data_IF_821138010099
#
_entry.id   IF_821138010099
#
_cell.length_a   1.000
_cell.length_b   1.000
_cell.length_c   1.000
_cell.angle_alpha   90.00
_cell.angle_beta   90.00
_cell.angle_gamma   90.00
#
_symmetry.space_group_name_H-M   'P 1'
#
loop_
_entity.id
_entity.type
_entity.pdbx_description
1 polymer ?
#
# COMPACT_ATOMS: atom_id res chain seq x y z
N UNK A 1 -3.72 -7.04 27.06
CA UNK A 1 -2.57 -6.00 26.96
C UNK A 1 -1.38 -7.17 26.66
N UNK A 2 -1.48 -7.42 24.83
CA UNK A 2 -0.86 -7.83 24.08
C UNK A 2 0.69 -8.08 24.00
N UNK A 3 1.67 -8.39 24.37
CA UNK A 3 2.97 -8.39 25.09
C UNK A 3 3.31 -8.09 23.23
N UNK A 4 4.15 -6.84 23.25
CA UNK A 4 4.42 -6.01 21.87
C UNK A 4 6.13 -6.52 21.24
N UNK A 5 6.55 -7.61 21.67
CA UNK A 5 8.00 -8.22 21.62
C UNK A 5 8.23 -9.04 20.11
N UNK A 6 8.75 -7.99 19.55
CA UNK A 6 9.68 -8.70 18.19
C UNK A 6 8.71 -7.42 17.07
N UNK A 7 8.54 -6.12 16.71
CA UNK A 7 7.65 -5.54 15.79
C UNK A 7 8.72 -5.80 14.62
N UNK A 8 8.46 -6.53 13.16
CA UNK A 8 9.90 -7.27 12.68
C UNK A 8 10.23 -5.82 11.68
N UNK A 9 9.14 -5.25 11.49
CA UNK A 9 9.43 -3.59 10.79
C UNK A 9 10.45 -2.41 11.59
N UNK A 10 10.87 -2.42 12.83
CA UNK A 10 11.96 -1.59 13.36
C UNK A 10 13.18 -2.37 13.05
N UNK A 11 14.38 -1.58 12.95
CA UNK A 11 15.62 -2.01 13.17
C UNK A 11 15.71 -1.92 14.43
N UNK A 12 17.06 -2.63 15.05
CA UNK A 12 17.94 -2.35 16.22
C UNK A 12 18.17 -1.53 16.83
N UNK A 13 18.02 -1.07 17.74
CA UNK A 13 17.88 0.30 19.02
C UNK A 13 16.71 1.51 18.45
N UNK A 14 15.65 0.67 17.97
CA UNK A 14 13.98 1.41 18.13
C UNK A 14 12.91 0.39 19.09
N UNK A 15 12.61 1.35 19.80
CA UNK A 15 11.56 0.39 20.58
C UNK A 15 10.08 1.22 20.31
N UNK A 16 8.91 0.55 21.00
CA UNK A 16 7.93 1.52 21.44
C UNK A 16 7.87 1.54 23.03
N UNK A 17 7.64 2.67 23.13
CA UNK A 17 7.38 3.16 24.25
C UNK A 17 5.84 4.22 24.66
N UNK A 18 5.52 4.09 26.04
CA UNK A 18 4.48 5.02 26.10
C UNK A 18 5.33 5.71 27.06
N UNK A 19 4.42 7.29 26.32
CA UNK A 19 4.65 8.80 27.19
C UNK A 19 2.99 9.29 27.01
N UNK A 20 3.09 9.74 28.93
CA UNK A 20 1.74 10.03 29.52
C UNK A 20 1.13 11.03 28.17
N UNK A 21 1.96 12.02 27.60
CA UNK A 21 1.13 13.11 27.03
C UNK A 21 0.61 12.59 25.53
N UNK A 22 1.96 11.82 24.74
CA UNK A 22 1.74 11.65 23.21
C UNK A 22 1.30 9.60 22.87
N UNK A 23 0.92 9.34 24.28
CA UNK A 23 0.46 7.78 23.93
C UNK A 23 1.76 7.29 23.54
N UNK A 24 1.42 5.76 22.43
CA UNK A 24 2.21 5.29 21.68
C UNK A 24 3.26 5.76 20.96
N UNK A 25 5.16 6.06 21.17
CA UNK A 25 5.83 6.11 20.71
C UNK A 25 6.84 5.56 19.82
N UNK A 26 7.19 5.45 19.06
CA UNK A 26 8.63 4.78 18.70
C UNK A 26 9.62 5.52 19.12
N UNK A 27 10.98 5.57 20.04
CA UNK A 27 11.89 6.34 20.72
C UNK A 27 13.37 5.44 20.10
N UNK A 28 14.51 5.70 19.69
CA UNK A 28 15.69 5.20 19.41
C UNK A 28 16.73 5.46 21.00
N UNK A 29 16.96 4.27 21.23
CA UNK A 29 17.97 3.82 22.46
C UNK A 29 19.25 3.72 22.16
N UNK A 30 19.75 4.27 21.05
CA UNK A 30 21.28 4.44 20.24
C UNK A 30 20.84 6.25 19.52
N UNK A 31 22.41 6.54 19.33
CA UNK A 31 22.23 7.80 18.48
C UNK A 31 21.89 7.40 16.96
N UNK A 32 21.26 8.39 16.47
CA UNK A 32 21.46 8.13 14.46
C UNK A 32 21.67 9.59 14.48
N UNK A 33 22.17 9.43 12.83
CA UNK A 33 22.58 10.25 12.01
C UNK A 33 21.95 10.73 11.26
N UNK A 34 21.66 12.73 10.39
CA UNK A 34 20.90 12.55 9.34
C UNK A 34 21.00 11.02 8.25
N UNK A 35 19.73 10.62 7.77
CA UNK A 35 19.57 9.86 6.59
C UNK A 35 19.31 8.03 7.00
N UNK A 36 19.74 8.29 8.72
CA UNK A 36 19.19 6.83 8.77
C UNK A 36 17.91 6.33 8.72
N UNK A 37 17.69 5.67 8.09
CA UNK A 37 16.73 4.63 8.08
C UNK A 37 15.91 4.01 9.69
N UNK A 38 15.23 4.11 10.65
CA UNK A 38 14.03 4.09 11.63
C UNK A 38 13.09 3.14 11.31
N UNK A 39 12.50 2.96 10.49
CA UNK A 39 11.39 2.40 10.16
C UNK A 39 11.00 1.76 8.73
N UNK A 40 10.69 0.85 8.57
CA UNK A 40 10.51 0.82 6.98
C UNK A 40 9.18 -0.93 6.61
N UNK A 41 8.59 -0.43 6.61
CA UNK A 41 7.05 -1.42 6.05
C UNK A 41 6.65 -1.26 5.10
N UNK A 42 5.62 -2.44 4.63
CA UNK A 42 4.69 -2.29 3.20
C UNK A 42 3.82 -1.76 4.41
N UNK A 43 2.64 -0.99 3.09
CA UNK A 43 1.75 0.09 3.79
C UNK A 43 0.48 -1.67 3.53
N UNK A 44 -0.37 -1.91 5.22
CA UNK A 44 -1.38 -2.54 4.99
C UNK A 44 -2.44 -2.82 3.81
N UNK A 45 -2.58 -1.90 3.47
CA UNK A 45 -3.35 -1.46 2.58
C UNK A 45 -2.90 -0.01 1.74
N UNK A 46 -3.48 0.17 0.63
CA UNK A 46 -3.23 1.41 -0.53
C UNK A 46 -4.18 1.50 -1.46
N UNK A 47 -4.28 2.55 -1.60
CA UNK A 47 -5.45 2.71 -3.40
C UNK A 47 -4.52 4.37 -3.68
N UNK A 48 -4.24 4.09 -5.23
CA UNK A 48 -3.79 5.67 -5.62
C UNK A 48 -5.05 6.59 -5.96
N UNK A 49 -5.23 7.85 -5.56
CA UNK A 49 -5.98 8.78 -5.76
C UNK A 49 -6.51 8.82 -6.99
N UNK A 50 -7.67 9.38 -7.04
CA UNK A 50 -8.44 9.33 -8.38
C UNK A 50 -7.82 10.17 -9.39
N UNK A 51 -7.21 11.01 -9.02
CA UNK A 51 -6.81 12.39 -9.35
C UNK A 51 -5.69 12.06 -10.46
N UNK A 52 -4.88 10.77 -9.68
CA UNK A 52 -3.88 10.08 -10.53
C UNK A 52 -3.40 9.10 -11.53
N UNK A 53 -5.20 8.65 -11.73
CA UNK A 53 -5.63 7.16 -12.26
C UNK A 53 -4.92 7.80 -14.25
N UNK A 54 -4.72 7.01 -14.46
CA UNK A 54 -3.96 6.90 -15.97
C UNK A 54 -2.73 7.93 -15.63
N UNK A 55 -2.13 8.48 -15.06
CA UNK A 55 -0.67 9.24 -14.35
C UNK A 55 0.26 8.02 -14.05
N UNK A 56 -0.30 7.61 -13.03
CA UNK A 56 0.80 6.69 -12.10
C UNK A 56 -0.20 4.80 -12.63
N UNK A 57 0.87 4.41 -11.98
CA UNK A 57 0.36 2.79 -11.74
C UNK A 57 -0.31 2.44 -10.82
N UNK A 58 -1.78 2.08 -10.75
CA UNK A 58 -2.84 1.54 -9.96
C UNK A 58 -2.00 0.59 -8.50
N UNK A 59 -1.24 0.26 -9.13
CA UNK A 59 -0.49 -0.87 -7.98
C UNK A 59 0.95 -0.47 -7.50
N UNK A 60 2.08 -0.21 -8.19
CA UNK A 60 3.43 0.80 -7.32
C UNK A 60 3.46 1.64 -7.83
N UNK A 61 2.89 2.63 -8.00
CA UNK A 61 2.47 3.99 -8.16
C UNK A 61 3.94 4.47 -8.84
N UNK A 62 4.77 4.20 -10.02
CA UNK A 62 5.60 3.80 -10.69
C UNK A 62 4.66 5.24 -11.72
N UNK A 63 5.20 6.68 -12.16
CA UNK A 63 4.66 7.56 -12.97
C UNK A 63 4.72 6.96 -14.29
N UNK A 64 3.75 7.16 -15.41
CA UNK A 64 3.83 7.29 -16.59
C UNK A 64 4.87 8.16 -17.07
N UNK A 65 5.41 7.42 -18.24
CA UNK A 65 6.52 8.35 -19.03
C UNK A 65 6.06 9.59 -19.34
N UNK A 66 6.61 10.77 -18.76
CA UNK A 66 6.58 12.43 -19.54
C UNK A 66 6.06 12.89 -18.31
N UNK A 67 5.42 12.15 -17.62
CA UNK A 67 4.52 12.71 -16.22
C UNK A 67 5.56 13.85 -15.15
N UNK A 68 6.58 12.66 -14.24
CA UNK A 68 7.36 12.98 -13.48
C UNK A 68 8.72 13.22 -13.97
N UNK A 69 9.30 12.11 -14.92
CA UNK A 69 10.31 11.67 -15.61
C UNK A 69 10.06 11.32 -17.00
N UNK A 70 11.14 11.45 -17.76
CA UNK A 70 11.50 11.56 -19.36
C UNK A 70 11.17 9.84 -18.92
N UNK A 71 11.80 9.04 -18.58
CA UNK A 71 11.69 8.06 -18.05
C UNK A 71 10.39 7.52 -17.69
N UNK A 72 10.25 6.09 -17.92
CA UNK A 72 8.70 5.69 -17.11
C UNK A 72 7.83 4.76 -18.31
N UNK A 73 7.76 3.79 -17.77
CA UNK A 73 6.83 2.84 -18.56
C UNK A 73 5.22 3.68 -19.20
N UNK A 74 4.68 3.18 -20.51
CA UNK A 74 3.58 3.41 -21.29
C UNK A 74 2.48 2.30 -19.92
N UNK A 75 1.69 3.31 -19.83
CA UNK A 75 0.57 2.31 -18.85
C UNK A 75 -0.23 1.93 -19.58
N UNK A 76 -1.09 0.49 -18.98
CA UNK A 76 -2.30 0.16 -19.86
C UNK A 76 -3.12 -0.14 -18.88
N UNK A 77 -4.72 0.10 -19.38
CA UNK A 77 -5.65 0.43 -18.97
C UNK A 77 -6.45 -1.50 -18.33
N UNK A 78 -7.11 -1.48 -17.58
CA UNK A 78 -7.48 -2.37 -17.18
C UNK A 78 -8.76 -2.72 -18.61
N UNK A 79 -9.24 -4.03 -18.63
CA UNK A 79 -10.11 -4.21 -20.16
C UNK A 79 -11.57 -3.81 -19.50
N UNK A 80 -11.59 -3.76 -17.96
CA UNK A 80 -12.80 -3.76 -17.46
C UNK A 80 -13.38 -2.82 -16.95
N UNK A 81 -12.97 -1.98 -16.08
CA UNK A 81 -13.36 -1.02 -16.00
C UNK A 81 -12.89 0.24 -16.54
N UNK A 82 -11.94 0.08 -17.16
CA UNK A 82 -11.18 1.04 -17.85
C UNK A 82 -10.93 2.60 -16.90
N UNK A 83 -10.66 2.12 -15.81
CA UNK A 83 -10.17 3.41 -14.90
C UNK A 83 -9.03 3.08 -14.09
N UNK A 84 -8.37 1.74 -14.11
CA UNK A 84 -7.15 1.57 -13.59
C UNK A 84 -6.34 1.28 -14.64
N UNK A 85 -4.82 1.84 -14.31
CA UNK A 85 -3.94 1.61 -15.14
C UNK A 85 -2.86 1.11 -14.74
N UNK A 86 -1.74 0.30 -14.92
CA UNK A 86 -1.17 -0.71 -14.87
C UNK A 86 0.44 -0.09 -15.41
N UNK A 87 1.47 -0.06 -15.22
CA UNK A 87 3.22 -0.47 -16.07
C UNK A 87 3.15 -1.50 -16.55
N UNK A 88 2.47 -2.76 -16.00
CA UNK A 88 2.94 -3.90 -16.38
C UNK A 88 1.08 -5.24 -15.88
N UNK A 89 1.54 -6.20 -16.79
CA UNK A 89 0.87 -7.38 -16.75
C UNK A 89 0.41 -7.77 -15.78
N UNK A 90 1.56 -7.91 -14.29
CA UNK A 90 2.70 -8.25 -13.02
C UNK A 90 1.40 -7.54 -11.82
N UNK A 91 2.07 -5.91 -12.34
CA UNK A 91 1.51 -5.06 -11.01
C UNK A 91 -0.61 -4.97 -11.46
N UNK A 92 -1.19 -5.43 -12.39
CA UNK A 92 -2.42 -5.88 -12.62
C UNK A 92 -2.72 -6.87 -12.34
N UNK A 93 -2.31 -8.29 -12.24
CA UNK A 93 -2.78 -9.72 -11.51
C UNK A 93 -2.07 -9.51 -10.22
N UNK A 94 -1.61 -8.37 -9.76
CA UNK A 94 -1.14 -8.30 -7.97
C UNK A 94 -2.60 -7.50 -7.29
N UNK A 95 -2.67 -6.14 -8.56
CA UNK A 95 -3.60 -5.73 -8.04
C UNK A 95 -5.01 -5.96 -7.62
N UNK A 96 -5.36 -7.10 -8.90
CA UNK A 96 -6.32 -8.10 -9.15
C UNK A 96 -6.61 -9.02 -7.46
N UNK A 97 -5.79 -9.37 -7.48
CA UNK A 97 -5.44 -10.21 -5.96
C UNK A 97 -5.36 -9.65 -4.73
N UNK A 98 -3.89 -8.67 -4.44
CA UNK A 98 -3.57 -8.35 -3.51
C UNK A 98 -4.51 -6.69 -3.51
N UNK A 99 -4.34 -6.45 -4.22
CA UNK A 99 -4.87 -5.05 -4.23
C UNK A 99 -6.44 -4.79 -4.13
N UNK A 100 -7.35 -5.83 -4.41
CA UNK A 100 -8.45 -6.24 -4.23
C UNK A 100 -9.60 -5.73 -5.25
N UNK A 101 -8.51 -5.07 -6.84
CA UNK A 101 -8.93 -4.84 -7.33
C UNK A 101 -10.41 -5.86 -8.49
N UNK A 102 -9.90 -6.92 -8.28
CA UNK A 102 -11.18 -7.81 -8.70
C UNK A 102 -12.27 -7.09 -8.01
N UNK A 103 -12.69 -6.95 -6.49
CA UNK A 103 -13.57 -6.92 -5.56
C UNK A 103 -14.34 -5.41 -6.37
N UNK A 104 -13.44 -4.20 -6.24
CA UNK A 104 -13.92 -2.63 -6.71
C UNK A 104 -14.38 -2.86 -8.52
N UNK A 105 -13.69 -3.63 -9.11
CA UNK A 105 -13.53 -3.32 -10.92
C UNK A 105 -14.46 -2.56 -11.29
N UNK A 106 -16.01 -3.84 -10.95
CA UNK A 106 -17.21 -3.47 -11.58
C UNK A 106 -18.13 -2.51 -10.57
N UNK A 107 -17.48 -1.70 -10.33
CA UNK A 107 -18.41 -0.52 -9.06
C UNK A 107 -17.76 0.40 -9.34
N UNK A 108 -16.55 0.88 -9.87
CA UNK A 108 -15.76 1.66 -9.95
C UNK A 108 -16.64 3.25 -10.36
N UNK A 109 -17.31 2.70 -11.25
CA UNK A 109 -18.17 3.81 -12.49
C UNK A 109 -19.25 4.52 -11.47
N UNK A 110 -20.08 3.43 -10.37
CA UNK A 110 -20.42 3.48 -9.68
C UNK A 110 -20.57 4.76 -8.45
N UNK A 111 -19.25 4.60 -8.09
CA UNK A 111 -18.65 5.12 -7.03
C UNK A 111 -18.17 6.75 -8.15
N UNK A 112 -17.77 6.81 -8.60
CA UNK A 112 -17.68 8.03 -9.61
C UNK A 112 -18.95 9.23 -9.55
N UNK A 113 -19.73 8.32 -10.01
CA UNK A 113 -21.40 8.42 -10.33
C UNK A 113 -22.14 9.12 -9.38
N UNK A 114 -21.62 8.59 -8.21
CA UNK A 114 -22.39 8.72 -7.00
C UNK A 114 -22.29 10.39 -6.26
N UNK A 115 -22.06 11.17 -7.22
CA UNK A 115 -21.71 12.71 -7.05
C UNK A 115 -21.09 13.15 -5.27
N UNK A 116 -19.86 12.04 -5.16
CA UNK A 116 -18.88 12.72 -4.05
C UNK A 116 -17.56 12.68 -4.74
N UNK A 117 -16.55 13.50 -4.19
CA UNK A 117 -15.41 14.04 -4.46
C UNK A 117 -14.86 13.15 -4.60
N UNK A 118 -13.50 13.42 -5.08
CA UNK A 118 -12.33 12.24 -5.59
C UNK A 118 -11.67 11.71 -4.13
N UNK A 119 -11.79 12.79 -2.98
CA UNK A 119 -11.07 12.04 -1.85
C UNK A 119 -11.80 11.49 -0.60
N UNK A 120 -13.39 11.55 -1.38
CA UNK A 120 -14.13 10.95 -0.26
C UNK A 120 -14.11 9.22 -1.57
N UNK A 121 -14.39 9.56 -2.57
CA UNK A 121 -13.75 8.41 -3.07
C UNK A 121 -12.62 7.35 -3.04
N UNK A 122 -11.43 8.43 -2.71
CA UNK A 122 -10.41 7.72 -2.19
C UNK A 122 -10.23 7.42 -0.73
N UNK A 123 -10.85 7.47 -0.29
CA UNK A 123 -11.20 6.87 1.62
C UNK A 123 -12.10 5.65 1.57
N UNK A 124 -13.54 5.68 0.55
CA UNK A 124 -14.34 4.82 0.44
C UNK A 124 -13.14 3.20 -0.16
N UNK A 125 -12.57 3.61 -1.11
CA UNK A 125 -11.88 2.62 -1.71
C UNK A 125 -10.89 1.87 -0.63
N UNK A 126 -10.25 2.84 0.09
CA UNK A 126 -9.19 2.75 1.23
C UNK A 126 -9.68 2.02 2.14
N UNK A 127 -10.86 2.56 3.03
CA UNK A 127 -11.58 1.56 3.68
C UNK A 127 -11.97 0.23 3.43
N UNK A 128 -12.62 0.06 1.88
CA UNK A 128 -12.92 -1.25 1.47
C UNK A 128 -11.52 -2.02 1.14
N UNK A 129 -11.24 -1.53 0.99
CA UNK A 129 -9.56 -2.39 1.25
C UNK A 129 -9.05 -3.15 2.17
N UNK A 130 -8.76 -2.02 3.09
CA UNK A 130 -8.84 -2.39 4.86
C UNK A 130 -9.56 -3.23 5.17
N UNK A 131 -11.16 -3.33 5.11
CA UNK A 131 -11.93 -4.49 5.69
C UNK A 131 -11.73 -5.74 4.68
N UNK A 132 -11.49 -5.96 3.57
CA UNK A 132 -11.29 -6.75 2.92
C UNK A 132 -9.92 -7.44 3.40
N UNK A 133 -8.97 -7.24 3.75
CA UNK A 133 -7.43 -7.32 4.18
C UNK A 133 -7.88 -8.30 5.45
N UNK A 134 -8.74 -7.23 6.44
CA UNK A 134 -8.92 -7.87 7.98
C UNK A 134 -9.67 -8.97 7.17
N UNK A 135 -10.78 -9.33 6.77
CA UNK A 135 -11.64 -10.66 6.14
C UNK A 135 -10.97 -11.80 5.79
N UNK A 136 -9.44 -11.59 5.13
CA UNK A 136 -8.84 -12.05 4.16
C UNK A 136 -8.29 -13.03 5.48
N UNK A 137 -7.49 -12.13 6.41
CA UNK A 137 -6.51 -12.81 7.76
C UNK A 137 -7.00 -13.69 8.54
N UNK A 138 -8.51 -13.00 8.68
CA UNK A 138 -9.51 -13.59 9.97
C UNK A 138 -9.97 -15.18 8.53
N UNK A 139 -9.81 -15.61 7.93
CA UNK A 139 -9.89 -16.34 7.21
C UNK A 139 -8.99 -17.34 6.99
N UNK A 140 -7.81 -16.60 6.58
CA UNK A 140 -6.60 -17.78 6.83
C UNK A 140 -5.91 -18.37 7.73
N UNK A 141 -5.94 -17.84 9.27
CA UNK A 141 -5.68 -18.55 9.95
C UNK A 141 -4.37 -18.08 10.61
N UNK A 142 -3.71 -17.59 9.62
CA UNK A 142 -2.13 -16.88 9.46
C UNK A 142 -1.92 -15.57 9.93
N UNK A 143 -1.81 -15.67 11.28
CA UNK A 143 -1.54 -14.16 11.88
C UNK A 143 -0.58 -13.60 11.61
N UNK A 144 0.76 -13.86 10.83
CA UNK A 144 1.92 -13.15 10.85
C UNK A 144 2.91 -13.68 9.29
N UNK A 145 1.93 -14.24 8.41
CA UNK A 145 3.19 -14.35 7.10
C UNK A 145 3.19 -13.31 5.88
N UNK A 146 2.59 -12.27 6.13
CA UNK A 146 2.86 -11.03 5.44
C UNK A 146 4.25 -10.43 5.78
N UNK A 147 4.74 -10.60 6.98
CA UNK A 147 6.04 -10.13 7.21
C UNK A 147 7.48 -10.80 6.75
N UNK A 148 7.78 -12.15 6.28
CA UNK A 148 8.72 -12.63 5.52
C UNK A 148 9.21 -12.90 4.58
N UNK A 149 7.96 -12.44 3.22
CA UNK A 149 8.20 -13.49 1.83
C UNK A 149 9.04 -12.47 1.30
N UNK A 150 9.41 -10.76 1.29
CA UNK A 150 10.25 -10.27 0.25
C UNK A 150 11.41 -9.48 0.99
N UNK A 151 12.48 -10.24 1.62
CA UNK A 151 13.99 -9.61 1.92
C UNK A 151 14.91 -10.32 0.93
N UNK A 152 14.25 -11.22 0.10
CA UNK A 152 14.85 -11.83 -1.03
C UNK A 152 15.19 -11.45 -2.98
N UNK A 153 14.51 -9.88 -2.84
CA UNK A 153 14.53 -9.52 -4.28
C UNK A 153 14.88 -8.20 -4.79
N UNK A 154 16.31 -8.12 -3.91
CA UNK A 154 17.19 -7.46 -4.68
C UNK A 154 18.94 -7.22 -4.52
N UNK A 155 19.46 -8.22 -5.27
CA UNK A 155 20.81 -8.75 -5.49
C UNK A 155 20.55 -9.47 -7.06
N UNK A 156 20.96 -8.76 -8.32
CA UNK A 156 21.32 -8.90 -9.35
C UNK A 156 20.90 -7.86 -10.53
N UNK A 157 21.94 -7.64 -10.74
CA UNK A 157 22.69 -6.55 -12.10
C UNK A 157 22.42 -4.94 -11.90
#
# INVERSE_FOLDING_TARGET
RGEMENIPTLIDGVEVKFDELRGRCLITTVPRRPGDIVFKSMPYCFVLHPKLWGRKCNYCFQSAKGIDSSEGPALQRCTGCKLHHYCSKECQRNDWKDGFHKKQCKHLHKLLDAEVDEDTAFDVLLVGKTLWKMEQESGDGNDASYLLEEAGGAAAA
#
